data_IF_158963309122
#
_entry.id   IF_158963309122
#
_cell.length_a   1.000
_cell.length_b   1.000
_cell.length_c   1.000
_cell.angle_alpha   90.00
_cell.angle_beta   90.00
_cell.angle_gamma   90.00
#
_symmetry.space_group_name_H-M   'P 1'
#
loop_
_entity.id
_entity.type
_entity.pdbx_description
1 polymer ?
#
# COMPACT_ATOMS: atom_id res chain seq x y z
N UNK A 1 -16.87 -0.18 -30.86
CA UNK A 1 -16.50 -1.00 -30.73
C UNK A 1 -15.17 -0.75 -30.93
N UNK A 2 -14.23 -1.62 -29.23
CA UNK A 2 -12.49 -1.53 -29.09
C UNK A 2 -12.38 -2.81 -29.61
N UNK A 3 -11.51 -2.44 -30.38
CA UNK A 3 -10.62 -3.83 -31.42
C UNK A 3 -9.40 -3.91 -30.49
N UNK A 4 -9.58 -5.40 -30.24
CA UNK A 4 -8.28 -6.29 -29.25
C UNK A 4 -7.39 -6.20 -30.30
N UNK A 5 -7.71 -6.13 -31.48
CA UNK A 5 -6.26 -6.31 -32.84
C UNK A 5 -5.64 -5.36 -32.45
N UNK A 6 -5.91 -3.65 -32.68
CA UNK A 6 -4.82 -3.01 -32.24
C UNK A 6 -3.82 -3.01 -31.47
N UNK A 7 -4.28 -3.69 -29.63
CA UNK A 7 -3.67 -3.58 -28.48
C UNK A 7 -2.52 -5.06 -29.09
N UNK A 8 -2.94 -6.35 -29.74
CA UNK A 8 -2.14 -7.29 -30.54
C UNK A 8 -1.00 -6.96 -31.12
N UNK A 9 -1.42 -5.69 -32.35
CA UNK A 9 -0.38 -5.10 -32.74
C UNK A 9 0.56 -4.14 -32.33
N UNK A 10 0.76 -4.13 -31.45
CA UNK A 10 1.55 -2.89 -30.07
C UNK A 10 2.90 -3.46 -30.70
N UNK A 11 4.10 -2.82 -31.00
CA UNK A 11 5.46 -3.37 -31.32
C UNK A 11 6.07 -3.48 -29.87
N UNK A 12 6.47 -4.34 -29.85
CA UNK A 12 6.88 -5.01 -28.28
C UNK A 12 8.42 -4.30 -27.99
N UNK A 13 8.26 -4.52 -26.80
CA UNK A 13 9.17 -3.36 -26.27
C UNK A 13 10.78 -3.74 -26.75
N UNK A 14 11.08 -4.90 -27.10
CA UNK A 14 12.44 -4.99 -28.18
C UNK A 14 11.96 -4.34 -29.33
N UNK A 15 11.42 -4.51 -30.00
CA UNK A 15 11.21 -3.73 -31.12
C UNK A 15 11.17 -2.40 -31.78
N UNK A 16 11.33 -1.36 -30.56
CA UNK A 16 10.96 -0.07 -30.59
C UNK A 16 12.45 0.59 -30.62
N UNK A 17 12.67 1.03 -32.07
CA UNK A 17 14.07 1.68 -32.19
C UNK A 17 14.12 3.34 -31.51
N UNK A 18 15.02 3.43 -30.46
CA UNK A 18 15.68 4.05 -29.99
C UNK A 18 17.11 4.68 -30.30
N UNK A 19 17.77 3.77 -30.95
CA UNK A 19 18.99 3.94 -30.98
C UNK A 19 19.50 5.20 -32.10
N UNK A 20 19.05 5.87 -32.96
CA UNK A 20 18.43 7.52 -33.28
C UNK A 20 17.82 8.59 -32.47
N UNK A 21 17.81 8.11 -31.15
CA UNK A 21 17.30 9.58 -30.58
C UNK A 21 18.06 9.48 -29.60
N UNK A 22 17.93 10.97 -28.66
CA UNK A 22 18.66 11.12 -27.56
C UNK A 22 18.55 10.45 -26.37
N UNK A 23 18.61 10.25 -25.39
CA UNK A 23 18.00 9.92 -24.10
C UNK A 23 16.58 10.16 -23.67
N UNK A 24 16.51 11.59 -23.70
CA UNK A 24 15.33 12.13 -23.05
C UNK A 24 14.16 11.79 -24.09
N UNK A 25 14.59 12.03 -25.52
CA UNK A 25 13.82 11.42 -26.75
C UNK A 25 12.95 10.10 -26.70
N UNK A 26 14.29 9.18 -26.26
CA UNK A 26 14.04 7.41 -25.94
C UNK A 26 12.91 7.38 -24.88
N UNK A 27 13.09 8.15 -23.73
CA UNK A 27 12.85 8.01 -22.64
C UNK A 27 11.33 8.55 -22.60
N UNK A 28 11.07 9.37 -23.62
CA UNK A 28 10.08 10.06 -23.99
C UNK A 28 8.92 9.23 -24.53
N UNK A 29 9.31 8.20 -25.98
CA UNK A 29 8.71 7.85 -26.55
C UNK A 29 8.82 6.51 -25.75
N UNK A 30 9.39 5.87 -24.98
CA UNK A 30 9.14 4.85 -24.52
C UNK A 30 8.10 4.45 -23.60
N UNK A 31 7.96 5.76 -22.65
CA UNK A 31 6.79 5.97 -21.98
C UNK A 31 5.20 6.24 -22.88
N UNK A 32 5.31 6.65 -23.50
CA UNK A 32 4.10 6.81 -24.50
C UNK A 32 3.59 5.86 -24.59
N UNK A 33 4.64 4.42 -25.09
CA UNK A 33 4.42 3.86 -25.40
C UNK A 33 3.74 2.15 -24.38
N UNK A 34 4.47 2.70 -23.27
CA UNK A 34 4.03 1.91 -22.07
C UNK A 34 3.01 2.25 -21.53
N UNK A 35 2.07 4.04 -21.70
CA UNK A 35 0.83 4.22 -21.25
C UNK A 35 0.04 3.63 -21.94
N UNK A 36 0.25 3.06 -23.36
CA UNK A 36 -0.71 2.98 -24.25
C UNK A 36 -0.88 1.64 -24.27
N UNK A 37 0.10 0.80 -23.85
CA UNK A 37 -0.15 -0.65 -22.86
C UNK A 37 -1.08 -0.59 -21.66
N UNK A 38 -0.63 0.26 -20.97
CA UNK A 38 -1.56 -0.04 -19.27
C UNK A 38 -2.48 0.87 -19.47
N UNK A 39 -3.19 1.30 -20.49
CA UNK A 39 -4.34 2.00 -21.25
C UNK A 39 -5.09 0.99 -21.91
N UNK A 40 -4.42 0.23 -22.81
CA UNK A 40 -5.24 -1.41 -22.96
C UNK A 40 -5.14 -2.36 -22.14
N UNK A 41 -4.66 -2.64 -21.36
CA UNK A 41 -5.01 -3.36 -20.16
C UNK A 41 -6.16 -3.25 -18.96
N UNK A 42 -5.77 -1.60 -19.10
CA UNK A 42 -6.99 -1.51 -18.03
C UNK A 42 -8.23 -1.49 -18.87
N UNK A 43 -8.61 -1.28 -20.16
CA UNK A 43 -9.87 -1.55 -21.36
C UNK A 43 -10.30 -2.85 -21.35
N UNK A 44 -9.01 -3.76 -20.84
CA UNK A 44 -9.09 -5.15 -21.47
C UNK A 44 -9.69 -5.74 -19.83
N UNK A 45 -9.85 -5.61 -19.26
CA UNK A 45 -9.55 -5.45 -17.58
C UNK A 45 -11.03 -4.92 -17.03
N UNK A 46 -11.61 -4.27 -17.44
CA UNK A 46 -13.05 -3.51 -17.72
C UNK A 46 -14.18 -4.30 -18.74
N UNK A 47 -13.81 -4.07 -19.76
CA UNK A 47 -14.42 -4.76 -20.92
C UNK A 47 -14.78 -5.59 -20.92
N UNK A 48 -13.87 -6.83 -21.33
CA UNK A 48 -13.49 -7.85 -21.53
C UNK A 48 -12.61 -8.63 -21.00
N UNK A 49 -13.23 -9.16 -19.45
CA UNK A 49 -12.37 -10.04 -18.75
C UNK A 49 -12.25 -11.42 -19.25
N UNK A 50 -12.54 -11.98 -19.99
CA UNK A 50 -12.10 -13.25 -20.84
C UNK A 50 -10.68 -13.43 -20.79
N UNK A 51 -10.19 -12.03 -21.62
CA UNK A 51 -8.68 -11.83 -22.34
C UNK A 51 -7.75 -11.38 -20.89
N UNK A 52 -7.77 -11.63 -20.11
CA UNK A 52 -6.77 -11.40 -19.05
C UNK A 52 -5.90 -11.91 -19.03
N UNK A 53 -5.03 -12.83 -19.80
CA UNK A 53 -3.97 -13.23 -20.29
C UNK A 53 -3.51 -11.54 -21.29
N UNK A 54 -3.77 -11.24 -21.97
CA UNK A 54 -3.82 -10.43 -23.22
C UNK A 54 -3.31 -9.26 -21.99
N UNK A 55 -4.10 -8.42 -21.23
CA UNK A 55 -4.34 -7.56 -20.25
C UNK A 55 -2.88 -7.76 -19.31
N UNK A 56 -2.46 -9.51 -18.97
CA UNK A 56 -1.25 -9.02 -18.11
C UNK A 56 0.39 -9.04 -18.81
N UNK A 57 0.05 -9.86 -20.42
CA UNK A 57 0.99 -9.70 -21.79
C UNK A 57 1.30 -7.91 -21.24
N UNK A 58 0.28 -6.88 -21.53
CA UNK A 58 0.66 -5.61 -21.62
C UNK A 58 1.08 -5.05 -20.41
N UNK A 59 0.51 -5.65 -19.48
CA UNK A 59 1.16 -5.18 -18.01
C UNK A 59 2.94 -5.37 -17.83
N UNK A 60 2.97 -6.24 -18.36
CA UNK A 60 4.46 -6.63 -18.15
C UNK A 60 5.55 -6.24 -19.40
N UNK A 61 4.46 -6.07 -20.47
CA UNK A 61 5.55 -4.80 -21.47
C UNK A 61 5.45 -3.55 -20.71
N UNK A 62 4.26 -3.27 -20.78
CA UNK A 62 4.53 -1.66 -19.89
C UNK A 62 5.36 -1.39 -18.83
N UNK A 63 5.62 -2.34 -17.93
CA UNK A 63 6.77 -2.50 -16.97
C UNK A 63 7.76 -2.53 -17.61
N UNK A 64 8.54 -3.17 -18.39
CA UNK A 64 9.91 -3.22 -19.18
C UNK A 64 10.02 -1.97 -19.92
N UNK A 65 9.40 -1.15 -20.61
CA UNK A 65 8.95 -0.13 -21.30
C UNK A 65 9.54 1.14 -20.63
N UNK A 66 8.41 1.55 -18.89
CA UNK A 66 9.23 2.32 -18.17
C UNK A 66 10.80 2.30 -17.52
N UNK A 67 10.67 0.97 -17.16
CA UNK A 67 12.45 0.68 -17.08
C UNK A 67 13.13 0.61 -17.63
N UNK A 68 13.19 0.74 -19.15
CA UNK A 68 14.14 1.08 -19.88
C UNK A 68 13.95 2.77 -20.07
N UNK A 69 12.42 3.62 -19.94
CA UNK A 69 12.66 5.16 -19.86
C UNK A 69 13.37 5.47 -18.84
N UNK A 70 13.33 5.30 -17.49
CA UNK A 70 13.72 5.04 -16.57
C UNK A 70 15.50 4.82 -16.36
N UNK A 71 16.13 3.98 -16.89
CA UNK A 71 17.57 3.62 -17.00
C UNK A 71 18.09 5.11 -18.17
N UNK A 72 16.93 5.14 -19.17
CA UNK A 72 17.50 6.40 -20.45
C UNK A 72 17.84 7.87 -19.55
N UNK A 73 16.80 7.99 -18.76
CA UNK A 73 17.07 9.08 -18.02
C UNK A 73 17.93 9.52 -16.64
N UNK A 74 18.27 7.80 -15.79
CA UNK A 74 18.91 7.99 -14.41
C UNK A 74 19.98 7.38 -14.72
N UNK A 75 20.25 6.60 -16.23
CA UNK A 75 21.53 5.51 -15.68
C UNK A 75 21.81 4.56 -14.87
N UNK A 76 20.51 4.45 -14.29
CA UNK A 76 20.53 3.22 -12.93
C UNK A 76 19.22 2.32 -13.84
N UNK A 77 19.23 1.27 -13.15
CA UNK A 77 18.19 0.23 -13.45
C UNK A 77 17.14 0.86 -12.52
N UNK A 78 15.75 0.63 -12.89
CA UNK A 78 14.66 0.54 -11.63
C UNK A 78 14.63 -0.47 -10.86
N UNK A 79 14.79 0.78 -9.67
CA UNK A 79 14.79 -0.61 -8.56
C UNK A 79 13.37 -1.01 -8.41
N UNK A 80 12.63 -2.04 -8.54
CA UNK A 80 11.96 -2.61 -8.24
C UNK A 80 11.67 -2.91 -7.03
N UNK A 81 10.49 -1.84 -6.48
CA UNK A 81 10.08 -1.75 -4.82
C UNK A 81 9.16 -3.30 -5.00
N UNK A 82 10.10 -4.48 -5.02
CA UNK A 82 9.52 -5.72 -5.10
C UNK A 82 9.88 -5.64 -2.97
N UNK A 83 9.22 -4.99 -2.44
CA UNK A 83 9.03 -5.30 -1.16
C UNK A 83 8.92 -6.85 -0.62
N UNK A 84 9.94 -8.01 -1.00
CA UNK A 84 9.43 -8.75 -0.27
C UNK A 84 8.06 -8.70 0.35
N UNK A 85 7.01 -9.44 0.21
CA UNK A 85 5.96 -8.93 1.42
C UNK A 85 6.63 -10.24 2.83
N UNK A 86 7.75 -9.13 3.36
CA UNK A 86 7.73 -9.06 4.81
C UNK A 86 6.93 -9.36 5.72
N UNK A 87 7.16 -10.42 6.30
CA UNK A 87 6.22 -11.01 7.54
C UNK A 87 5.10 -9.84 7.93
N UNK A 88 4.01 -9.60 7.56
CA UNK A 88 3.26 -8.28 7.87
C UNK A 88 3.15 -8.31 9.41
N UNK A 89 3.69 -7.07 10.23
CA UNK A 89 3.16 -7.06 11.39
C UNK A 89 1.86 -6.80 12.17
N UNK A 90 1.88 -7.81 12.87
CA UNK A 90 -0.04 -7.83 13.66
C UNK A 90 0.17 -6.95 15.10
N UNK A 91 -0.79 -6.34 15.08
CA UNK A 91 -1.26 -6.10 16.44
C UNK A 91 -2.09 -6.53 16.93
N UNK A 92 -1.16 -7.37 18.04
CA UNK A 92 -2.00 -9.12 18.95
C UNK A 92 -3.47 -8.23 19.17
N UNK A 93 -4.62 -9.65 19.44
CA UNK A 93 -5.60 -9.52 20.10
C UNK A 93 -5.68 -8.40 21.43
N UNK A 94 -6.63 -8.19 21.60
CA UNK A 94 -6.65 -7.12 22.36
C UNK A 94 -8.28 -7.15 23.43
N UNK A 95 -8.95 -7.74 24.70
CA UNK A 95 -10.36 -7.58 25.01
C UNK A 95 -11.36 -8.08 24.24
N UNK A 96 -11.33 -9.32 23.97
CA UNK A 96 -11.76 -9.96 22.91
C UNK A 96 -11.81 -9.23 21.05
N UNK A 97 -11.39 -8.51 20.71
CA UNK A 97 -11.44 -7.92 19.72
C UNK A 97 -10.04 -8.76 18.72
N UNK A 98 -10.11 -9.42 17.47
CA UNK A 98 -8.80 -9.78 16.81
C UNK A 98 -7.96 -9.22 16.30
N UNK A 99 -6.61 -10.33 16.22
CA UNK A 99 -5.60 -9.30 15.84
C UNK A 99 -5.54 -8.50 14.27
N UNK A 100 -5.15 -7.23 14.28
CA UNK A 100 -4.96 -6.75 13.26
C UNK A 100 -3.63 -6.68 12.18
N UNK A 101 -4.02 -7.15 10.99
CA UNK A 101 -2.87 -6.96 9.95
C UNK A 101 -2.47 -5.39 9.98
N UNK A 102 -1.45 -5.25 9.77
CA UNK A 102 -0.92 -3.96 9.37
C UNK A 102 -0.09 -4.34 8.01
N UNK A 103 -0.86 -3.03 7.03
CA UNK A 103 0.30 -3.16 6.20
C UNK A 103 2.22 -2.68 6.10
N UNK A 104 2.65 -2.55 7.20
CA UNK A 104 3.74 -2.83 7.47
C UNK A 104 5.02 -3.50 7.45
N UNK A 105 6.07 -3.87 7.09
CA UNK A 105 6.89 -4.94 7.40
C UNK A 105 7.38 -5.09 8.98
N UNK A 106 7.75 -6.06 8.89
CA UNK A 106 8.44 -6.57 10.26
C UNK A 106 9.49 -5.37 10.83
N UNK A 107 9.98 -4.79 10.01
CA UNK A 107 11.02 -3.37 10.52
C UNK A 107 10.88 -2.52 10.96
N UNK A 108 9.20 -2.11 10.68
CA UNK A 108 8.57 -1.00 12.02
C UNK A 108 8.01 -1.89 12.83
N UNK A 109 7.94 -3.21 12.89
CA UNK A 109 7.76 -3.93 14.42
C UNK A 109 8.10 -2.76 15.13
N UNK A 110 9.01 -2.98 16.42
CA UNK A 110 9.16 -2.18 17.25
C UNK A 110 8.26 -0.88 17.46
N UNK A 111 8.29 0.35 16.65
CA UNK A 111 7.34 1.30 16.62
C UNK A 111 5.94 0.94 16.62
N UNK A 112 5.24 -0.02 16.31
CA UNK A 112 4.14 -0.43 16.31
C UNK A 112 3.60 -1.13 17.58
N UNK A 113 4.64 -2.04 18.36
CA UNK A 113 4.77 -2.66 19.71
C UNK A 113 4.91 -1.94 20.59
N UNK A 114 5.51 -0.26 20.14
CA UNK A 114 5.39 1.25 21.27
C UNK A 114 4.50 1.77 21.25
N UNK A 115 3.78 1.82 19.66
CA UNK A 115 2.38 3.07 19.89
C UNK A 115 1.55 1.64 20.71
N UNK A 116 1.42 0.78 20.44
CA UNK A 116 0.41 -0.52 20.82
C UNK A 116 0.18 0.08 22.74
N UNK A 117 1.46 -0.47 23.28
CA UNK A 117 1.99 0.05 24.44
C UNK A 117 1.55 1.24 25.15
N UNK A 118 1.87 2.19 24.57
CA UNK A 118 1.47 3.57 24.62
C UNK A 118 -0.13 3.77 25.13
N UNK A 119 -0.89 2.88 23.65
CA UNK A 119 -2.22 3.20 23.86
C UNK A 119 -2.87 2.33 25.01
N UNK A 120 -1.85 1.19 25.37
CA UNK A 120 -2.58 0.36 26.55
C UNK A 120 -2.13 1.18 27.82
N UNK A 121 -0.67 1.65 28.11
CA UNK A 121 -0.69 2.67 29.20
C UNK A 121 -1.80 3.71 29.50
N UNK A 122 -2.34 4.24 28.22
CA UNK A 122 -3.34 5.66 28.60
C UNK A 122 -4.85 4.95 28.60
N UNK A 123 -5.45 3.73 27.99
CA UNK A 123 -6.57 3.44 28.41
C UNK A 123 -6.59 2.34 29.27
N UNK A 124 -5.52 2.18 30.39
CA UNK A 124 -5.14 1.49 31.71
C UNK A 124 -5.36 3.10 32.57
N UNK A 125 -5.73 4.15 32.19
CA UNK A 125 -6.06 5.16 33.36
C UNK A 125 -5.07 6.31 33.76
N UNK A 126 -4.64 6.86 32.26
CA UNK A 126 -3.88 7.88 32.53
C UNK A 126 -4.23 9.49 32.48
N UNK A 127 -3.61 10.24 33.13
CA UNK A 127 -4.11 11.40 33.32
C UNK A 127 -3.94 12.61 32.78
N UNK A 128 -3.33 12.27 31.59
CA UNK A 128 -3.00 12.73 30.36
C UNK A 128 -3.90 13.00 29.29
N UNK A 129 -4.43 14.22 28.90
CA UNK A 129 -4.72 14.42 27.61
C UNK A 129 -4.40 13.33 26.25
N UNK A 130 -5.00 12.58 25.57
CA UNK A 130 -4.86 11.68 24.92
C UNK A 130 -3.80 12.29 23.72
N UNK A 131 -4.17 13.31 23.25
CA UNK A 131 -3.71 13.73 22.11
C UNK A 131 -2.21 14.14 22.90
N UNK A 132 -1.89 14.19 23.81
CA UNK A 132 -0.55 14.71 24.65
C UNK A 132 0.19 13.19 24.46
N UNK A 133 -0.42 12.46 24.86
CA UNK A 133 0.41 11.19 25.15
C UNK A 133 0.98 10.39 23.72
N UNK A 134 -0.09 10.60 22.50
CA UNK A 134 0.16 10.28 21.32
C UNK A 134 1.38 11.47 20.90
N UNK A 135 1.00 12.97 21.27
CA UNK A 135 2.49 13.40 20.76
C UNK A 135 3.77 13.67 21.00
N UNK A 136 3.79 13.08 22.31
CA UNK A 136 5.28 13.27 23.26
C UNK A 136 5.95 11.41 22.84
N UNK A 137 5.09 10.77 22.86
CA UNK A 137 5.93 9.46 22.42
C UNK A 137 6.44 9.39 21.10
N UNK A 138 5.28 9.98 20.21
CA UNK A 138 5.93 10.15 18.67
C UNK A 138 6.97 10.28 18.14
N UNK A 139 7.56 11.21 19.14
CA UNK A 139 8.67 12.69 18.95
C UNK A 139 10.15 11.17 19.24
N UNK A 140 9.66 10.10 19.79
CA UNK A 140 10.66 9.26 20.28
C UNK A 140 10.81 8.68 18.54
N UNK A 141 10.48 8.43 18.07
CA UNK A 141 10.47 7.87 16.66
C UNK A 141 11.22 8.83 15.42
N UNK A 142 12.10 8.10 14.76
CA UNK A 142 12.45 8.81 13.53
C UNK A 142 11.84 9.31 12.55
N UNK A 143 11.94 10.61 12.52
CA UNK A 143 10.76 11.65 11.35
C UNK A 143 10.08 10.05 9.86
N UNK A 144 9.22 10.08 9.54
CA UNK A 144 8.53 9.43 8.33
C UNK A 144 8.27 8.21 8.99
N UNK A 145 8.34 6.78 8.05
CA UNK A 145 7.34 5.74 8.39
C UNK A 145 7.73 5.25 9.37
N UNK A 146 8.26 5.51 10.45
CA UNK A 146 8.64 4.58 11.87
C UNK A 146 7.75 5.51 12.82
N UNK A 147 7.61 6.95 12.67
CA UNK A 147 5.84 7.67 13.21
C UNK A 147 5.01 7.19 12.66
N UNK A 148 4.42 6.98 11.73
CA UNK A 148 3.16 6.47 10.96
C UNK A 148 3.35 5.33 11.39
N UNK A 149 4.04 4.41 11.44
CA UNK A 149 3.78 2.73 12.03
C UNK A 149 3.67 2.85 13.23
N UNK A 150 4.44 3.66 14.50
CA UNK A 150 4.19 4.11 16.03
C UNK A 150 2.82 4.50 16.25
N UNK A 151 2.14 5.70 15.33
CA UNK A 151 0.76 6.21 14.95
C UNK A 151 -0.17 5.52 14.95
N UNK A 152 0.03 4.09 13.60
CA UNK A 152 -0.49 3.03 13.69
C UNK A 152 -1.04 2.28 14.51
N UNK A 153 0.03 1.79 15.37
CA UNK A 153 0.09 0.72 16.01
C UNK A 153 -0.65 1.38 17.68
N UNK A 154 -0.55 2.83 17.53
CA UNK A 154 -1.22 2.90 18.68
C UNK A 154 -2.95 3.37 18.22
N UNK A 155 -3.19 4.21 17.21
CA UNK A 155 -4.64 3.95 16.72
C UNK A 155 -5.44 2.61 16.96
N UNK A 156 -4.90 1.60 16.18
CA UNK A 156 -5.19 0.62 16.07
C UNK A 156 -5.82 -0.14 17.42
N UNK A 157 -4.82 -0.24 18.66
CA UNK A 157 -5.33 -0.61 20.00
C UNK A 157 -6.49 0.36 20.20
N UNK A 158 -6.58 1.26 20.19
CA UNK A 158 -7.63 2.31 20.46
C UNK A 158 -8.71 1.57 19.90
N UNK A 159 -8.80 1.31 18.53
CA UNK A 159 -10.12 0.85 17.18
C UNK A 159 -10.65 -0.27 17.98
N UNK A 160 -9.63 -1.11 18.52
CA UNK A 160 -10.19 -2.33 18.81
C UNK A 160 -10.69 -2.51 19.94
N UNK A 161 -10.28 -1.54 21.02
CA UNK A 161 -11.11 -0.82 22.30
C UNK A 161 -12.51 -0.60 22.00
N UNK A 162 -12.59 0.40 21.29
CA UNK A 162 -13.68 1.24 20.87
C UNK A 162 -14.78 0.19 20.18
N UNK A 163 -14.58 -0.52 19.47
CA UNK A 163 -15.32 -1.47 18.82
C UNK A 163 -16.01 -3.08 20.14
N UNK A 164 -14.47 -3.36 20.88
CA UNK A 164 -15.33 -4.22 21.99
C UNK A 164 -15.98 -3.11 23.00
N UNK A 165 -15.77 -2.14 23.26
CA UNK A 165 -16.73 -1.48 24.13
C UNK A 165 -18.63 -1.09 23.87
N UNK A 166 -18.30 -1.19 22.03
CA UNK A 166 -19.93 -0.97 21.41
C UNK A 166 -20.19 -1.89 21.79
N UNK A 167 -19.39 -3.32 21.39
CA UNK A 167 -20.23 -4.74 21.46
C UNK A 167 -20.36 -5.34 22.57
N UNK A 168 -20.18 -4.91 23.66
CA UNK A 168 -20.04 -4.72 25.13
C UNK A 168 -21.46 -4.39 25.35
N UNK A 169 -21.89 -3.11 25.09
CA UNK A 169 -22.65 -2.17 25.40
C UNK A 169 -24.08 -2.75 24.76
N UNK A 170 -23.63 -2.97 23.36
CA UNK A 170 -25.18 -3.67 22.59
C UNK A 170 -25.27 -5.23 23.31
N UNK A 171 -24.79 -5.61 23.49
CA UNK A 171 -24.94 -7.19 23.66
C UNK A 171 -25.37 -7.19 25.34
N UNK A 172 -25.58 -6.05 26.17
CA UNK A 172 -26.10 -5.75 27.03
C UNK A 172 -28.16 -5.87 27.15
N UNK A 173 -28.38 -6.90 28.08
CA UNK A 173 -29.90 -6.77 27.87
C UNK A 173 -30.66 -5.37 28.12
N UNK A 174 -30.85 -5.00 27.54
CA UNK A 174 -32.11 -3.97 28.20
C UNK A 174 -32.87 -4.00 29.55
N UNK A 175 -32.71 -3.66 30.46
CA UNK A 175 -33.26 -4.01 31.76
C UNK A 175 -34.52 -2.47 31.87
N UNK A 176 -35.40 -2.98 31.40
CA UNK A 176 -36.97 -2.48 31.93
C UNK A 176 -37.39 -2.86 33.05
N UNK A 177 -36.66 -1.77 34.05
CA UNK A 177 -37.22 -2.18 35.33
C UNK A 177 -38.16 -0.77 35.53
N UNK A 178 -39.21 -1.94 35.55
CA UNK A 178 -40.96 -1.20 35.70
C UNK A 178 -41.34 -0.86 36.73
#
# INVERSE_FOLDING_TARGET
>A
MFDLSLLIGLPKPNTIDTAALTPEEAAVKLRQAATLRLNGAQSILLHFPQDVELAVELLDDAAVLFDRAFRYLTGIPAQRVHQQLGEYVFVPSAEGSPAIRTPWGDEFAPAIKDGVRCAETWLEGSSLPLWWALSQNRKRHRPGDFQEAFEAGFLLRFQQTLINLREVVASRPASFDA
#
